data_IF_509942225414
#
_entry.id   IF_509942225414
#
_cell.length_a   1.000
_cell.length_b   1.000
_cell.length_c   1.000
_cell.angle_alpha   90.00
_cell.angle_beta   90.00
_cell.angle_gamma   90.00
#
_symmetry.space_group_name_H-M   'P 1'
#
loop_
_entity.id
_entity.type
_entity.pdbx_description
1 polymer ?
#
# COMPACT_ATOMS: atom_id res chain seq x y z
N UNK A 1 -6.52 -0.28 -12.16
CA UNK A 1 -6.49 1.14 -11.51
C UNK A 1 -6.90 1.65 -10.29
N UNK A 2 -7.97 1.01 -9.93
CA UNK A 2 -8.17 1.39 -8.12
C UNK A 2 -6.81 0.75 -7.64
N UNK A 3 -6.25 0.12 -7.19
CA UNK A 3 -5.40 -0.65 -6.34
C UNK A 3 -4.20 0.22 -6.58
N UNK A 4 -4.04 1.27 -7.96
CA UNK A 4 -2.88 2.12 -8.03
C UNK A 4 -3.49 3.01 -6.90
N UNK A 5 -4.41 3.70 -6.94
CA UNK A 5 -5.06 5.21 -6.27
C UNK A 5 -5.17 4.75 -4.90
N UNK A 6 -4.96 3.68 -4.04
CA UNK A 6 -5.44 2.94 -3.12
C UNK A 6 -3.69 2.96 -2.31
N UNK A 7 -3.04 2.49 -3.27
CA UNK A 7 -1.23 2.58 -3.42
C UNK A 7 -1.14 3.98 -2.47
N UNK A 8 -1.11 4.89 -3.71
CA UNK A 8 -1.04 6.17 -3.13
C UNK A 8 -1.44 6.89 -2.18
N UNK A 9 -2.75 6.76 -1.42
CA UNK A 9 -3.31 6.73 -0.55
C UNK A 9 -2.44 6.31 0.81
N UNK A 10 -2.03 5.30 0.53
CA UNK A 10 -1.09 3.98 1.59
C UNK A 10 0.25 4.49 1.77
N UNK A 11 0.56 5.19 0.51
CA UNK A 11 1.84 5.81 0.28
C UNK A 11 1.94 7.03 1.27
N UNK A 12 0.62 7.61 1.55
CA UNK A 12 0.46 8.88 2.66
C UNK A 12 0.11 8.93 4.07
N UNK A 13 -0.05 7.08 4.42
CA UNK A 13 -0.90 6.95 5.46
C UNK A 13 -2.17 7.39 5.44
N UNK A 14 -2.95 7.95 4.51
CA UNK A 14 -3.92 8.20 4.75
C UNK A 14 -5.18 7.14 4.49
N UNK A 15 -5.00 6.10 4.76
CA UNK A 15 -5.94 5.08 5.08
C UNK A 15 -6.22 4.29 6.24
N UNK A 16 -6.97 4.11 6.55
CA UNK A 16 -7.75 4.37 7.63
C UNK A 16 -8.06 2.56 8.23
N UNK A 17 -7.04 1.89 8.03
CA UNK A 17 -6.66 -0.03 7.88
C UNK A 17 -7.24 -0.34 8.86
N UNK A 18 -7.30 0.24 10.06
CA UNK A 18 -7.89 -0.36 11.19
C UNK A 18 -9.35 -0.27 11.63
N UNK A 19 -9.84 0.28 10.70
CA UNK A 19 -11.95 0.07 10.77
C UNK A 19 -12.24 -0.42 9.18
N UNK A 20 -11.47 -1.06 8.64
CA UNK A 20 -11.80 -1.62 7.48
C UNK A 20 -10.57 -3.11 7.06
N UNK A 21 -10.88 -4.34 7.93
CA UNK A 21 -10.12 -5.41 8.07
C UNK A 21 -10.35 -6.05 6.86
N UNK A 22 -11.57 -6.34 6.34
CA UNK A 22 -11.78 -7.01 4.85
C UNK A 22 -11.21 -6.67 3.83
N UNK A 23 -10.79 -4.70 3.79
CA UNK A 23 -10.48 -4.40 2.91
C UNK A 23 -8.90 -4.21 3.10
N UNK A 24 -8.37 -3.91 4.32
CA UNK A 24 -6.89 -4.29 4.51
C UNK A 24 -6.27 -5.91 3.96
N UNK A 25 -7.20 -7.07 4.67
CA UNK A 25 -7.05 -8.45 3.81
C UNK A 25 -6.98 -8.97 2.29
N UNK A 26 -7.62 -8.35 1.74
CA UNK A 26 -7.71 -7.89 0.71
C UNK A 26 -6.58 -7.50 -0.15
N UNK A 27 -6.30 -6.06 -0.03
CA UNK A 27 -5.27 -5.40 0.14
C UNK A 27 -4.10 -6.19 0.22
N UNK A 28 -3.75 -6.67 1.18
CA UNK A 28 -2.82 -7.48 1.35
C UNK A 28 -2.64 -8.61 0.26
N UNK A 29 -3.64 -9.18 -0.15
CA UNK A 29 -3.43 -9.69 -0.75
C UNK A 29 -3.04 -9.78 -2.13
N UNK A 30 -3.40 -8.32 -2.31
CA UNK A 30 -3.07 -7.38 -3.77
C UNK A 30 -1.60 -7.17 -3.77
N UNK A 31 -1.29 -6.54 -2.87
CA UNK A 31 -0.10 -6.43 -2.35
C UNK A 31 1.26 -7.17 -2.56
N UNK A 32 0.57 -8.35 -2.53
CA UNK A 32 1.44 -9.72 -2.33
C UNK A 32 2.03 -9.69 -3.96
N UNK A 33 0.89 -9.68 -4.75
CA UNK A 33 1.62 -10.09 -6.38
C UNK A 33 2.60 -9.06 -6.68
N UNK A 34 3.32 -9.84 -7.91
CA UNK A 34 4.42 -9.30 -8.90
C UNK A 34 3.54 -8.15 -9.26
N UNK A 35 2.84 -8.15 -9.67
CA UNK A 35 2.77 -6.90 -10.78
C UNK A 35 2.84 -5.49 -9.69
N UNK A 36 2.27 -5.67 -8.67
CA UNK A 36 2.76 -4.50 -7.65
C UNK A 36 4.00 -4.40 -6.92
N UNK A 37 4.81 -5.07 -7.13
CA UNK A 37 6.34 -4.53 -6.93
C UNK A 37 6.96 -3.40 -7.13
N UNK A 38 6.88 -3.40 -8.72
CA UNK A 38 7.27 -1.97 -9.07
C UNK A 38 6.53 -0.61 -8.16
N UNK A 39 5.07 -0.62 -8.26
CA UNK A 39 4.65 0.63 -7.65
C UNK A 39 5.09 0.56 -6.15
N UNK A 40 5.40 -1.02 -5.12
CA UNK A 40 5.96 -0.91 -4.36
C UNK A 40 6.90 -0.12 -3.87
N UNK A 41 8.19 -0.70 -4.90
CA UNK A 41 9.60 -0.17 -4.94
C UNK A 41 9.47 1.56 -5.71
N UNK A 42 8.30 2.42 -6.07
CA UNK A 42 8.43 3.77 -6.08
C UNK A 42 8.60 4.68 -5.27
N UNK A 43 9.79 5.55 -4.63
CA UNK A 43 10.14 6.01 -3.59
C UNK A 43 9.82 7.57 -4.30
N UNK A 44 9.12 8.68 -3.50
CA UNK A 44 9.48 9.80 -3.63
C UNK A 44 10.57 10.75 -2.85
N UNK A 45 11.17 10.97 -3.75
CA UNK A 45 12.72 12.27 -3.20
C UNK A 45 11.69 13.07 -1.94
N UNK A 46 12.22 13.42 -0.88
CA UNK A 46 12.02 13.81 0.01
C UNK A 46 11.22 13.60 0.81
N UNK A 47 10.20 12.36 0.65
CA UNK A 47 8.94 11.78 1.19
C UNK A 47 8.58 10.47 1.45
N UNK A 48 9.89 9.98 2.45
CA UNK A 48 10.19 8.59 2.99
C UNK A 48 8.71 7.96 2.80
N UNK A 49 8.91 6.56 2.14
CA UNK A 49 7.13 5.95 2.62
C UNK A 49 7.20 5.39 3.74
N UNK A 50 6.40 5.09 4.26
CA UNK A 50 5.73 4.55 5.91
C UNK A 50 6.55 2.96 5.96
N UNK A 51 7.02 2.93 6.76
CA UNK A 51 7.80 1.36 7.33
C UNK A 51 6.48 0.34 6.95
N UNK A 52 5.12 0.42 7.02
CA UNK A 52 4.49 -0.60 6.45
C UNK A 52 4.32 -0.61 5.03
N UNK A 53 4.62 0.04 3.99
CA UNK A 53 4.18 0.33 2.78
C UNK A 53 4.15 -0.73 2.33
N UNK A 54 5.38 -1.01 1.89
CA UNK A 54 6.50 -2.36 1.10
C UNK A 54 5.99 -3.57 2.25
N UNK A 55 5.05 -3.46 3.31
CA UNK A 55 4.89 -4.96 4.15
C UNK A 55 3.82 -5.41 3.34
N UNK A 56 3.54 -6.83 3.61
CA UNK A 56 2.17 -7.31 3.13
C UNK A 56 1.22 -7.70 4.42
N UNK A 57 1.76 -7.45 5.59
CA UNK A 57 1.45 -8.01 6.71
C UNK A 57 1.31 -6.74 7.43
N UNK A 58 0.76 -5.60 7.22
CA UNK A 58 0.56 -4.59 7.61
C UNK A 58 -0.71 -4.14 8.60
#
# INVERSE_FOLDING_TARGET
AAAAALSVNDYFSLVPWADFPDVRDWYARLKSRPSMRGLLADALDGVPAPAHYANPDF
#
